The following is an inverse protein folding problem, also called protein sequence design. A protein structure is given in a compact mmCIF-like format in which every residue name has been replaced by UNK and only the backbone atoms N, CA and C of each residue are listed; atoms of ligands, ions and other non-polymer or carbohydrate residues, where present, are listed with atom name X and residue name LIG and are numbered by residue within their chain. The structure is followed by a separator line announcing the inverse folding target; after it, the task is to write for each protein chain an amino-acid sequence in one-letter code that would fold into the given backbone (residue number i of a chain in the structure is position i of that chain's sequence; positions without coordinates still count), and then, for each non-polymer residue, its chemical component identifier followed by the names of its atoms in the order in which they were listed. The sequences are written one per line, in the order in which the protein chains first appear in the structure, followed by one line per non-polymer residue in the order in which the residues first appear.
data_IF_239851165681
#
_entry.id   IF_239851165681
#
_cell.length_a   1.000
_cell.length_b   1.000
_cell.length_c   1.000
_cell.angle_alpha   90.00
_cell.angle_beta   90.00
_cell.angle_gamma   90.00
#
_symmetry.space_group_name_H-M   'P 1'
#
loop_
_entity.id
_entity.type
_entity.pdbx_description
1 polymer ?
#
# COMPACT_ATOMS: atom_id res chain seq x y z
N UNK A 1 15.02 3.84 18.72
CA UNK A 1 16.01 4.18 19.02
C UNK A 1 16.65 5.41 19.34
N UNK A 2 15.94 6.37 19.27
CA UNK A 2 16.27 8.03 19.65
C UNK A 2 14.88 8.01 20.80
N UNK A 3 15.49 8.79 22.29
CA UNK A 3 14.31 8.80 23.31
C UNK A 3 14.00 10.18 23.19
N UNK A 4 14.27 11.05 22.33
CA UNK A 4 13.59 12.48 21.76
C UNK A 4 12.41 12.16 21.45
N UNK A 5 12.61 11.63 20.11
CA UNK A 5 11.18 11.08 19.25
C UNK A 5 10.52 10.04 19.84
N UNK A 6 10.96 9.48 21.06
CA UNK A 6 9.80 8.84 21.65
C UNK A 6 9.30 9.85 22.58
N UNK A 7 9.58 10.90 23.34
CA UNK A 7 8.65 11.79 24.23
C UNK A 7 8.00 13.00 23.23
N UNK A 8 8.31 12.71 21.62
CA UNK A 8 7.62 13.94 20.91
C UNK A 8 6.04 12.82 20.41
N UNK A 9 6.60 11.33 20.06
CA UNK A 9 5.69 10.58 20.02
C UNK A 9 4.78 10.64 20.75
N UNK A 10 4.76 10.27 22.51
CA UNK A 10 4.04 10.42 23.41
C UNK A 10 3.31 11.29 23.82
N UNK A 11 4.02 12.70 23.38
CA UNK A 11 2.79 14.01 23.54
C UNK A 11 1.61 14.39 22.61
N UNK A 12 2.45 13.59 21.39
CA UNK A 12 1.29 13.57 20.05
C UNK A 12 0.34 12.57 20.54
N UNK A 13 0.60 11.26 21.00
CA UNK A 13 -0.56 10.31 21.46
C UNK A 13 -0.94 10.94 22.34
N UNK A 14 -0.96 11.58 23.57
CA UNK A 14 -1.59 12.10 24.42
C UNK A 14 -2.81 13.77 24.04
N UNK A 15 -2.25 14.58 22.98
CA UNK A 15 -3.03 15.16 22.59
C UNK A 15 -4.17 14.36 21.09
N UNK A 16 -4.01 13.12 20.50
CA UNK A 16 -5.37 12.89 19.93
C UNK A 16 -5.77 11.71 20.82
N UNK A 17 -5.55 11.68 22.24
CA UNK A 17 -6.30 10.77 23.35
C UNK A 17 -7.35 12.01 23.65
N UNK A 18 -6.96 13.24 24.27
CA UNK A 18 -7.60 14.23 24.62
C UNK A 18 -8.87 15.39 23.34
N UNK A 19 -8.33 15.04 22.36
CA UNK A 19 -9.02 15.57 21.15
C UNK A 19 -10.25 14.53 20.55
N UNK A 20 -10.00 13.13 20.86
CA UNK A 20 -10.97 12.21 20.82
C UNK A 20 -12.03 11.91 22.14
N UNK A 21 -11.56 12.76 23.27
CA UNK A 21 -12.41 12.85 24.59
C UNK A 21 -13.35 13.88 24.25
N UNK A 22 -12.87 15.62 23.63
CA UNK A 22 -13.95 15.57 23.57
C UNK A 22 -14.63 15.87 22.70
N UNK A 23 -14.22 15.01 21.11
CA UNK A 23 -15.71 14.92 20.30
C UNK A 23 -16.47 14.35 20.55
N UNK A 24 -16.38 12.95 21.80
CA UNK A 24 -16.58 11.58 22.01
C UNK A 24 -18.26 12.61 23.06
N UNK A 25 -18.14 13.51 24.11
CA UNK A 25 -18.92 14.21 24.42
C UNK A 25 -19.29 15.32 23.90
N UNK A 26 -18.96 15.69 22.53
CA UNK A 26 -20.32 16.29 21.61
C UNK A 26 -20.99 15.35 20.56
N UNK A 27 -20.75 14.33 20.81
CA UNK A 27 -21.83 13.14 20.39
C UNK A 27 -23.12 12.94 21.20
N UNK A 28 -24.25 12.78 20.38
CA UNK A 28 -25.45 12.34 20.73
C UNK A 28 -25.69 11.02 20.48
N UNK A 29 -26.41 10.51 21.67
CA UNK A 29 -26.78 9.37 21.86
C UNK A 29 -27.04 8.14 20.56
N UNK A 30 -27.58 8.45 19.84
CA UNK A 30 -27.70 7.47 18.47
C UNK A 30 -26.62 6.61 17.89
N UNK A 31 -25.36 7.40 17.76
CA UNK A 31 -23.67 7.31 17.27
C UNK A 31 -22.87 5.96 18.14
N UNK A 32 -23.86 5.51 19.18
CA UNK A 32 -22.75 4.74 20.59
C UNK A 32 -22.91 3.28 19.70
N UNK A 33 -23.43 2.88 18.90
CA UNK A 33 -23.45 1.45 18.72
C UNK A 33 -22.34 0.95 17.80
N UNK A 34 -21.14 1.81 17.08
CA UNK A 34 -20.47 1.57 16.09
C UNK A 34 -19.04 2.27 16.03
N UNK A 35 -18.74 2.36 17.52
CA UNK A 35 -17.58 2.68 18.11
C UNK A 35 -17.00 1.73 18.02
N UNK A 36 -16.14 1.00 16.97
CA UNK A 36 -14.97 0.55 17.10
C UNK A 36 -13.60 0.97 17.93
N UNK A 37 -13.59 0.02 19.30
CA UNK A 37 -12.37 1.01 20.07
C UNK A 37 -11.26 0.61 19.04
N UNK A 38 -10.82 1.73 18.68
CA UNK A 38 -9.80 1.71 18.52
C UNK A 38 -8.59 1.93 19.31
N UNK A 39 -8.07 0.85 19.21
CA UNK A 39 -6.83 0.20 20.43
C UNK A 39 -5.80 1.49 20.43
N UNK A 40 -5.34 2.35 20.90
CA UNK A 40 -4.72 3.70 21.36
C UNK A 40 -3.40 2.36 21.37
N UNK A 41 -1.94 2.52 20.36
CA UNK A 41 -0.90 2.05 19.79
C UNK A 41 -0.29 2.54 21.08
N UNK A 42 0.44 1.27 22.02
CA UNK A 42 1.45 1.16 22.90
C UNK A 42 2.42 1.65 22.45
N UNK A 43 3.07 2.81 22.42
CA UNK A 43 4.57 3.27 22.69
C UNK A 43 5.84 2.30 23.38
N UNK A 44 6.44 1.42 22.97
CA UNK A 44 7.87 1.30 24.27
C UNK A 44 8.95 1.31 23.24
N UNK A 45 9.86 2.17 24.03
CA UNK A 45 11.20 2.69 23.48
C UNK A 45 11.98 1.46 23.70
N UNK A 46 13.01 1.14 22.39
CA UNK A 46 14.01 -0.08 22.19
C UNK A 46 15.22 0.49 22.93
N UNK A 47 15.87 -0.23 23.15
CA UNK A 47 16.96 0.05 24.17
C UNK A 47 18.11 -1.12 23.88
N UNK A 48 17.52 -2.04 23.25
CA UNK A 48 18.55 -3.20 22.69
C UNK A 48 19.74 -2.37 22.09
N UNK A 49 20.97 -2.24 22.84
CA UNK A 49 22.26 -1.88 21.97
C UNK A 49 23.09 -3.43 20.89
N UNK A 50 22.78 -4.30 21.28
CA UNK A 50 23.32 -5.68 20.63
C UNK A 50 22.84 -5.58 19.39
N UNK A 51 21.03 -5.78 19.49
CA UNK A 51 20.13 -5.79 17.92
C UNK A 51 19.35 -4.72 17.95
N UNK A 52 20.24 -3.50 16.75
CA UNK A 52 18.82 -2.51 16.47
C UNK A 52 17.99 -2.95 15.79
N UNK A 53 17.04 -2.48 15.91
CA UNK A 53 15.64 -2.27 15.30
C UNK A 53 16.06 -2.41 13.55
N UNK A 54 16.54 -1.68 13.00
CA UNK A 54 16.64 -2.33 11.60
C UNK A 54 17.02 -3.15 11.19
N UNK A 55 17.74 -4.10 12.26
CA UNK A 55 18.53 -5.68 12.27
C UNK A 55 16.80 -6.28 12.53
N UNK A 56 16.54 -6.55 13.70
CA UNK A 56 15.56 -6.86 14.64
C UNK A 56 14.36 -7.14 13.89
N UNK A 57 14.47 -5.81 12.71
CA UNK A 57 12.87 -5.92 11.87
C UNK A 57 13.07 -6.29 10.32
N UNK A 58 14.71 -6.28 9.87
CA UNK A 58 15.09 -6.77 8.62
C UNK A 58 14.83 -5.69 7.65
N UNK A 59 14.71 -4.47 8.43
CA UNK A 59 14.19 -3.26 7.22
C UNK A 59 15.38 -2.78 6.26
N UNK A 60 16.60 -3.21 6.35
CA UNK A 60 17.22 -3.18 4.95
C UNK A 60 17.04 -3.61 3.97
N UNK A 61 17.05 -5.58 4.29
CA UNK A 61 16.13 -6.12 3.30
C UNK A 61 15.17 -5.76 2.38
N UNK A 62 14.18 -5.42 3.30
CA UNK A 62 12.45 -4.69 3.15
C UNK A 62 12.83 -3.24 1.96
N UNK A 63 13.93 -2.75 2.42
CA UNK A 63 14.27 -1.30 1.23
C UNK A 63 14.62 -1.80 0.74
N UNK A 64 16.05 -2.76 0.58
CA UNK A 64 16.32 -3.11 -0.64
C UNK A 64 15.69 -3.87 -1.76
N UNK A 65 14.02 -4.61 -0.87
CA UNK A 65 13.01 -5.08 -1.92
C UNK A 65 12.14 -4.00 -2.65
N UNK A 66 12.15 -3.47 -1.74
CA UNK A 66 11.21 -1.68 -2.04
C UNK A 66 11.92 -1.14 -3.21
N UNK A 67 13.12 -1.29 -4.02
CA UNK A 67 13.90 -0.58 -4.76
C UNK A 67 13.98 -1.97 -5.59
N UNK A 68 13.77 -2.73 -5.67
CA UNK A 68 13.42 -3.59 -6.98
C UNK A 68 12.72 -3.67 -8.42
N UNK A 69 13.14 -3.23 -9.23
CA UNK A 69 12.30 -3.75 -10.00
C UNK A 69 10.94 -4.44 -10.53
N UNK A 70 11.75 -5.34 -9.95
CA UNK A 70 10.73 -7.19 -10.08
C UNK A 70 10.07 -7.27 -8.91
N UNK A 71 9.18 -7.39 -8.53
CA UNK A 71 8.19 -7.87 -6.96
C UNK A 71 7.35 -8.73 -7.48
N UNK A 72 7.54 -10.18 -6.41
CA UNK A 72 7.14 -11.44 -6.45
C UNK A 72 5.59 -11.42 -5.45
N UNK A 73 4.87 -12.22 -6.31
CA UNK A 73 3.73 -12.18 -5.67
C UNK A 73 3.66 -14.11 -5.10
N UNK A 74 2.42 -14.32 -4.18
CA UNK A 74 2.77 -15.63 -3.26
C UNK A 74 2.12 -16.60 -4.75
N UNK A 75 1.03 -16.31 -5.02
CA UNK A 75 0.51 -17.05 -6.44
C UNK A 75 2.04 -17.70 -7.39
N UNK A 76 3.80 -17.11 -7.35
CA UNK A 76 4.45 -16.73 -8.42
C UNK A 76 4.24 -16.19 -9.63
N UNK A 77 3.21 -15.71 -9.38
CA UNK A 77 3.07 -14.19 -10.26
C UNK A 77 3.91 -13.07 -10.38
N UNK A 78 3.85 -12.07 -10.62
CA UNK A 78 5.32 -10.83 -10.47
C UNK A 78 4.82 -9.58 -10.71
N UNK A 79 4.88 -8.51 -10.39
CA UNK A 79 5.12 -7.28 -10.67
C UNK A 79 6.40 -6.97 -11.63
N UNK A 80 6.33 -6.14 -12.22
CA UNK A 80 7.30 -5.22 -13.14
C UNK A 80 7.30 -3.66 -12.68
N UNK A 81 7.66 -2.73 -11.97
CA UNK A 81 7.36 -1.77 -11.51
C UNK A 81 8.54 -0.78 -12.29
N UNK A 82 7.88 0.29 -13.15
CA UNK A 82 8.78 1.31 -13.91
C UNK A 82 8.35 2.71 -13.61
N UNK A 83 8.95 3.19 -12.72
CA UNK A 83 8.91 4.61 -12.92
C UNK A 83 9.23 5.51 -13.76
N UNK A 84 9.01 6.51 -14.69
CA UNK A 84 9.38 7.35 -16.03
C UNK A 84 9.24 8.53 -15.36
N UNK A 85 9.93 9.45 -16.22
CA UNK A 85 9.74 11.10 -15.86
C UNK A 85 8.21 11.31 -15.58
N UNK A 86 7.08 10.84 -16.63
CA UNK A 86 5.76 11.20 -16.33
C UNK A 86 4.80 10.75 -15.72
N UNK A 87 5.27 9.25 -15.24
CA UNK A 87 4.38 8.57 -15.13
C UNK A 87 5.25 7.18 -14.58
N UNK A 88 4.28 6.05 -13.87
CA UNK A 88 4.54 4.93 -13.40
C UNK A 88 3.98 4.01 -14.06
N UNK A 89 4.53 3.25 -15.04
CA UNK A 89 3.87 1.69 -15.48
C UNK A 89 4.19 0.58 -14.39
N UNK A 90 3.02 -0.05 -14.34
CA UNK A 90 3.03 -1.54 -13.56
C UNK A 90 2.48 -2.44 -14.40
N UNK A 91 3.35 -3.47 -14.69
CA UNK A 91 3.24 -4.92 -15.90
C UNK A 91 2.75 -6.23 -14.86
N UNK A 92 1.80 -6.76 -14.81
CA UNK A 92 1.58 -8.22 -14.21
C UNK A 92 1.85 -9.11 -15.07
N UNK A 93 2.56 -10.13 -14.44
CA UNK A 93 2.95 -11.40 -15.00
C UNK A 93 2.61 -12.92 -14.45
N UNK A 94 1.77 -13.54 -14.89
CA UNK A 94 1.47 -14.91 -14.41
C UNK A 94 2.60 -15.60 -13.73
N UNK A 95 3.76 -15.54 -14.17
CA UNK A 95 5.20 -16.16 -13.75
C UNK A 95 4.89 -17.97 -14.05
N UNK A 96 5.61 -18.54 -13.49
CA UNK A 96 5.21 -20.07 -13.59
C UNK A 96 4.03 -20.83 -13.00
N UNK A 97 2.49 -20.19 -13.01
CA UNK A 97 1.43 -20.33 -12.29
C UNK A 97 0.72 -21.44 -13.18
N UNK A 98 1.15 -22.44 -12.37
CA UNK A 98 0.05 -23.49 -12.85
C UNK A 98 -0.78 -24.37 -12.27
N UNK A 99 -1.71 -23.49 -11.84
CA UNK A 99 -3.34 -23.58 -11.43
C UNK A 99 -4.04 -24.96 -11.61
N UNK A 100 -4.72 -25.61 -10.59
CA UNK A 100 -5.64 -26.94 -11.37
C UNK A 100 -6.75 -26.52 -11.58
N UNK A 101 -6.91 -24.95 -11.85
CA UNK A 101 -8.39 -24.30 -11.82
C UNK A 101 -8.67 -23.83 -13.71
N UNK A 102 -9.87 -23.34 -14.12
CA UNK A 102 -9.94 -22.70 -15.51
C UNK A 102 -9.30 -21.69 -15.44
N UNK A 103 -8.35 -21.30 -16.74
CA UNK A 103 -7.60 -19.85 -16.79
C UNK A 103 -8.13 -18.80 -16.75
N UNK A 104 -9.64 -19.00 -17.14
CA UNK A 104 -10.22 -17.51 -16.62
C UNK A 104 -10.55 -17.53 -14.91
N UNK A 105 -10.70 -18.48 -14.36
CA UNK A 105 -10.60 -18.09 -12.71
C UNK A 105 -9.26 -18.25 -11.81
N UNK A 106 -8.42 -18.32 -12.89
CA UNK A 106 -6.52 -18.29 -12.71
C UNK A 106 -6.37 -16.72 -12.83
N UNK A 107 -6.96 -16.29 -14.07
CA UNK A 107 -6.20 -14.73 -14.50
C UNK A 107 -6.89 -13.70 -13.34
N UNK A 108 -8.06 -13.82 -13.19
CA UNK A 108 -8.90 -13.26 -12.18
C UNK A 108 -8.03 -13.40 -10.91
N UNK A 109 -8.01 -14.70 -10.17
CA UNK A 109 -7.62 -14.62 -8.72
C UNK A 109 -5.93 -13.59 -9.24
N UNK A 110 -4.92 -14.06 -10.12
CA UNK A 110 -4.00 -13.48 -10.02
C UNK A 110 -4.05 -11.94 -10.13
N UNK A 111 -4.86 -11.46 -11.14
CA UNK A 111 -5.04 -9.56 -10.88
C UNK A 111 -5.53 -9.19 -9.50
N UNK A 112 -6.30 -10.18 -8.72
CA UNK A 112 -7.00 -10.03 -7.24
C UNK A 112 -5.41 -9.52 -6.35
N UNK A 113 -5.02 -10.32 -6.34
CA UNK A 113 -3.70 -10.49 -5.75
C UNK A 113 -2.48 -9.18 -6.17
N UNK A 114 -2.51 -9.15 -7.55
CA UNK A 114 -1.78 -8.16 -8.02
C UNK A 114 -2.18 -6.82 -7.61
N UNK A 115 -3.79 -6.33 -7.77
CA UNK A 115 -4.23 -5.32 -7.15
C UNK A 115 -3.47 -5.06 -5.93
N UNK A 116 -3.87 -6.01 -4.86
CA UNK A 116 -3.55 -5.70 -3.32
C UNK A 116 -2.26 -5.34 -3.17
N UNK A 117 -1.46 -6.30 -3.99
CA UNK A 117 0.01 -5.40 -3.77
C UNK A 117 0.35 -4.23 -4.73
N UNK A 118 0.36 -4.20 -6.06
CA UNK A 118 0.26 -2.78 -5.96
C UNK A 118 -0.28 -1.64 -5.65
N UNK A 119 -1.37 -1.84 -4.72
CA UNK A 119 -1.21 -0.62 -3.73
C UNK A 119 -0.60 -0.54 -2.38
N UNK A 120 -0.69 -1.93 -2.23
CA UNK A 120 1.21 -2.02 -1.50
C UNK A 120 2.48 -1.20 -1.86
N UNK A 121 2.98 -1.46 -2.92
CA UNK A 121 3.58 -0.94 -3.57
C UNK A 121 3.85 0.79 -3.82
N UNK A 122 2.75 1.12 -4.27
CA UNK A 122 2.49 2.70 -4.33
C UNK A 122 2.70 3.02 -2.62
N UNK A 123 2.35 2.95 -1.57
CA UNK A 123 2.55 2.90 -0.51
C UNK A 123 3.94 2.76 -0.14
N UNK A 124 4.14 2.01 -0.16
CA UNK A 124 5.62 1.61 0.07
C UNK A 124 7.12 2.37 -0.27
N UNK A 125 6.77 2.69 -1.64
CA UNK A 125 7.52 3.34 -2.91
C UNK A 125 7.28 4.58 -2.82
N UNK A 126 6.40 5.00 -1.81
CA UNK A 126 5.78 6.49 -2.51
C UNK A 126 5.45 6.79 -3.59
N UNK A 127 4.99 6.17 -4.56
CA UNK A 127 4.96 6.15 -5.81
C UNK A 127 3.40 6.94 -6.43
N UNK A 128 3.66 8.46 -7.38
CA UNK A 128 2.45 9.41 -6.41
C UNK A 128 2.32 9.52 -8.33
N UNK A 129 1.54 10.72 -8.58
CA UNK A 129 1.41 11.17 -10.17
C UNK A 129 0.12 10.17 -10.58
N UNK A 130 0.58 9.88 -12.08
CA UNK A 130 -0.01 9.24 -12.58
C UNK A 130 0.80 7.37 -12.99
N UNK A 131 -0.38 6.72 -12.27
CA UNK A 131 -0.13 5.28 -12.66
C UNK A 131 -0.31 4.36 -13.56
N UNK A 132 0.25 3.83 -14.85
CA UNK A 132 -0.60 2.54 -15.35
C UNK A 132 -0.05 1.08 -14.85
N UNK A 133 -1.63 0.60 -15.04
CA UNK A 133 -1.30 -0.80 -14.56
C UNK A 133 -1.88 -1.63 -15.55
N UNK A 134 -0.71 -2.71 -16.05
CA UNK A 134 -1.50 -3.60 -16.71
C UNK A 134 -1.79 -5.16 -16.52
N UNK A 135 -2.98 -5.40 -15.92
CA UNK A 135 -3.66 -6.69 -15.80
C UNK A 135 -3.57 -7.65 -16.97
N UNK A 136 -3.11 -9.16 -16.16
CA UNK A 136 -3.17 -9.86 -17.36
C UNK A 136 -4.97 -9.73 -18.22
N UNK A 137 -5.00 -9.76 -19.01
CA UNK A 137 -6.13 -9.71 -20.33
C UNK A 137 -7.32 -10.56 -19.49
N UNK A 138 -8.65 -10.06 -18.99
CA UNK A 138 -9.85 -10.58 -18.79
C UNK A 138 -10.98 -10.61 -19.75
N UNK A 139 -11.83 -11.57 -20.39
CA UNK A 139 -12.61 -10.98 -21.57
C UNK A 139 -13.87 -10.72 -20.51
N UNK A 140 -14.38 -11.52 -19.36
CA UNK A 140 -15.25 -11.17 -18.73
C UNK A 140 -15.82 -10.04 -18.28
N UNK A 141 -16.44 -9.06 -18.72
CA UNK A 141 -16.98 -7.82 -17.79
C UNK A 141 -16.89 -7.65 -16.24
N UNK A 142 -17.80 -8.77 -15.76
CA UNK A 142 -18.01 -8.87 -14.30
C UNK A 142 -16.54 -9.07 -13.75
N UNK A 143 -15.42 -9.77 -14.15
CA UNK A 143 -14.66 -10.21 -13.22
C UNK A 143 -13.38 -8.42 -13.95
N UNK A 144 -13.64 -7.78 -14.53
CA UNK A 144 -13.01 -6.61 -14.73
C UNK A 144 -13.91 -5.72 -13.74
N UNK A 145 -15.01 -5.57 -13.27
CA UNK A 145 -15.68 -4.75 -12.27
C UNK A 145 -15.11 -5.40 -11.04
N UNK A 146 -14.76 -6.30 -10.63
CA UNK A 146 -14.15 -6.93 -9.58
C UNK A 146 -13.59 -6.70 -8.91
N UNK A 147 -12.16 -7.08 -10.43
CA UNK A 147 -10.85 -6.22 -10.33
C UNK A 147 -11.09 -4.98 -9.77
N UNK A 148 -11.71 -3.39 -10.27
CA UNK A 148 -11.41 -2.43 -10.57
C UNK A 148 -11.82 -1.96 -8.70
N UNK A 149 -13.12 -3.05 -7.93
CA UNK A 149 -14.23 -2.22 -6.77
C UNK A 149 -12.88 -2.80 -5.89
N UNK A 150 -12.35 -4.03 -6.18
CA UNK A 150 -11.10 -4.81 -5.27
C UNK A 150 -9.60 -3.57 -5.32
N UNK A 151 -9.40 -3.01 -6.16
CA UNK A 151 -7.86 -2.20 -6.27
C UNK A 151 -8.95 -0.81 -5.56
N UNK A 152 -9.98 -0.16 -5.88
CA UNK A 152 -10.42 0.70 -5.12
C UNK A 152 -9.95 0.33 -3.88
N UNK A 153 -10.99 -0.51 -3.37
CA UNK A 153 -10.93 -1.22 -2.05
C UNK A 153 -9.67 -0.91 -1.14
N UNK A 154 -8.54 -1.42 -1.85
CA UNK A 154 -7.13 -1.73 -1.48
C UNK A 154 -6.38 -0.24 -1.20
N UNK A 155 -6.95 0.61 -2.30
CA UNK A 155 -6.55 2.11 -2.75
C UNK A 155 -6.64 3.20 -1.10
N UNK A 156 -8.39 2.80 -1.00
CA UNK A 156 -8.60 3.62 0.13
C UNK A 156 -7.49 3.45 1.44
N UNK A 157 -6.98 2.44 1.55
CA UNK A 157 -6.43 2.31 2.63
C UNK A 157 -5.20 2.85 3.05
N UNK A 158 -4.70 3.37 2.05
CA UNK A 158 -3.44 3.89 1.77
C UNK A 158 -3.70 5.93 2.58
N UNK A 159 -3.23 6.10 3.34
CA UNK A 159 -2.96 7.54 4.03
C UNK A 159 -3.04 8.32 2.98
N UNK A 160 -2.69 8.36 1.74
CA UNK A 160 -1.94 9.36 0.82
C UNK A 160 -3.37 9.09 -0.19
N UNK A 161 -4.29 9.88 -0.61
CA UNK A 161 -5.21 9.59 -1.01
C UNK A 161 -5.00 9.39 -2.89
N UNK A 162 -5.76 8.11 -3.02
CA UNK A 162 -5.03 7.48 -4.43
C UNK A 162 -6.72 6.84 -4.72
N UNK A 163 -6.76 7.27 -6.44
CA UNK A 163 -7.99 6.86 -6.55
C UNK A 163 -7.64 6.12 -8.02
N UNK A 164 -8.75 4.74 -8.06
CA UNK A 164 -8.59 4.65 -9.93
C UNK A 164 -9.18 5.71 -10.50
N UNK A 165 -9.24 6.15 -11.54
CA UNK A 165 -9.81 6.88 -12.72
C UNK A 165 -10.61 6.16 -13.59
N UNK A 166 -10.35 5.01 -14.03
CA UNK A 166 -10.73 4.26 -15.62
C UNK A 166 -10.06 2.95 -15.37
N UNK A 167 -10.89 2.03 -16.65
CA UNK A 167 -10.07 1.62 -17.40
C UNK A 167 -10.03 1.57 -18.98
N UNK A 168 -9.13 2.02 -19.78
CA UNK A 168 -9.07 1.92 -21.06
C UNK A 168 -9.75 1.02 -21.80
N UNK A 169 -10.01 1.52 -23.12
CA UNK A 169 -10.27 0.54 -24.02
C UNK A 169 -9.00 -0.45 -25.00
N UNK A 170 -8.10 -0.02 -24.09
CA UNK A 170 -6.68 -1.48 -23.90
C UNK A 170 -7.08 -2.25 -22.97
N UNK A 171 -7.82 -1.98 -21.84
CA UNK A 171 -7.50 -2.98 -21.00
C UNK A 171 -6.92 -2.28 -19.23
N UNK A 172 -6.28 -1.42 -19.82
CA UNK A 172 -4.70 -0.46 -19.14
C UNK A 172 -5.72 0.43 -17.68
N UNK A 173 -5.37 -0.25 -16.48
CA UNK A 173 -6.00 0.49 -15.51
C UNK A 173 -5.31 2.03 -14.93
N UNK A 174 -5.90 3.14 -15.20
CA UNK A 174 -5.35 4.89 -15.19
C UNK A 174 -5.55 4.62 -13.13
N UNK A 175 -4.16 5.21 -12.42
CA UNK A 175 -4.55 5.00 -11.22
C UNK A 175 -3.97 6.68 -10.73
N UNK A 176 -4.92 7.49 -9.93
CA UNK A 176 -3.52 8.68 -9.93
C UNK A 176 -3.64 8.52 -8.32
N UNK A 177 -2.22 9.46 -7.48
CA UNK A 177 -2.00 9.19 -6.17
C UNK A 177 -1.55 10.50 -5.76
N UNK A 178 -1.86 11.36 -4.73
CA UNK A 178 -1.34 12.85 -4.50
C UNK A 178 0.12 12.22 -4.38
N UNK A 179 0.73 13.58 -4.85
CA UNK A 179 2.03 13.63 -4.59
C UNK A 179 2.37 14.26 -3.14
N UNK A 180 3.32 13.52 -2.15
CA UNK A 180 3.14 14.59 -0.56
C UNK A 180 4.87 14.80 -0.58
N UNK A 181 5.12 13.58 -0.73
CA UNK A 181 6.79 13.09 -0.50
C UNK A 181 7.44 12.78 -1.93
N UNK A 182 8.95 12.87 -2.22
CA UNK A 182 9.53 11.79 -2.77
C UNK A 182 9.84 10.46 -3.25
N UNK A 183 9.58 9.91 -4.11
CA UNK A 183 9.31 8.44 -4.09
C UNK A 183 11.08 8.21 -3.27
N UNK A 184 9.91 6.53 -2.98
CA UNK A 184 11.42 6.30 -1.75
C UNK A 184 13.05 6.32 -2.23
N UNK A 185 13.22 5.72 -3.29
CA UNK A 185 14.22 5.20 -4.73
C UNK A 185 15.39 6.54 -4.11
N UNK A 186 14.30 7.91 -4.72
CA UNK A 186 15.15 8.83 -4.52
C UNK A 186 15.74 9.19 -3.40
N UNK A 187 14.98 9.64 -2.59
CA UNK A 187 15.24 9.77 -0.60
C UNK A 187 16.33 8.95 -0.40
N UNK A 188 16.41 7.16 -1.05
CA UNK A 188 17.99 6.33 -0.41
C UNK A 188 19.15 6.77 -1.34
N UNK A 189 18.80 7.29 -2.51
CA UNK A 189 20.22 7.94 -3.22
C UNK A 189 20.84 9.20 -2.89
N UNK A 190 19.99 10.12 -2.25
CA UNK A 190 20.16 11.24 -1.28
C UNK A 190 21.69 10.91 -0.02
N UNK A 191 21.72 9.57 0.47
CA UNK A 191 21.85 9.84 1.51
C UNK A 191 23.21 8.89 1.45
N UNK A 192 23.79 8.53 0.23
CA UNK A 192 25.10 8.25 0.30
C UNK A 192 25.72 9.43 -0.62
#
# INVERSE_FOLDING_TARGET
DVPEYAKKIEAWLEEEKEEDKEQKENQTQADKNESIKQAVPKLSLYTDENLPLMKLYRLESVLKSASDRRVWMKSGGYLVIEPTEALTVIDVNTGKYTGKKTPAETILKINLEAAHEVARQLSLRNLSGIIIVDFINMEDSADKQELLQALSRELRQDPVKAVVVDMTPLGLVEITRKKIRRPLREQLNETD
#
